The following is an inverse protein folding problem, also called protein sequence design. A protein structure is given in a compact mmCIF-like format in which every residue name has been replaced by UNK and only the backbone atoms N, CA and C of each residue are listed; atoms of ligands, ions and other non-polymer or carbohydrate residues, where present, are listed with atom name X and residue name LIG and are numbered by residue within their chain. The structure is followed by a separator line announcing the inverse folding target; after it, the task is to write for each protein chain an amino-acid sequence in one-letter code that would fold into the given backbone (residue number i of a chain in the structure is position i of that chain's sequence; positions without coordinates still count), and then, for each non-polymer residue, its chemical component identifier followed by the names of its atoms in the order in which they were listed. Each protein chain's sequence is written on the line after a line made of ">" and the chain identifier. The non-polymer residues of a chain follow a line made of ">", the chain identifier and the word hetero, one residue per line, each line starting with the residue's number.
data_IF_531382142942
#
_entry.id   IF_531382142942
#
_cell.length_a   1.000
_cell.length_b   1.000
_cell.length_c   1.000
_cell.angle_alpha   90.00
_cell.angle_beta   90.00
_cell.angle_gamma   90.00
#
_symmetry.space_group_name_H-M   'P 1'
#
loop_
_entity.id
_entity.type
_entity.pdbx_description
1 polymer ?
#
# COMPACT_ATOMS: atom_id res chain seq x y z
N UNK A 1 -18.98 6.11 -20.09
CA UNK A 1 -17.70 5.74 -19.70
C UNK A 1 -17.13 6.06 -18.70
N UNK A 2 -17.07 5.42 -17.54
CA UNK A 2 -16.28 5.60 -16.17
C UNK A 2 -14.88 6.89 -16.30
N UNK A 3 -15.43 7.91 -15.58
CA UNK A 3 -14.23 8.90 -15.84
C UNK A 3 -13.64 8.63 -14.62
N UNK A 4 -12.53 7.56 -14.44
CA UNK A 4 -12.01 7.23 -13.79
C UNK A 4 -10.13 7.89 -14.10
N UNK A 5 -9.32 8.28 -12.91
CA UNK A 5 -8.44 9.00 -12.67
C UNK A 5 -7.57 8.84 -11.75
N UNK A 6 -6.66 8.49 -12.19
CA UNK A 6 -5.43 8.40 -10.92
C UNK A 6 -4.49 9.71 -10.78
N UNK A 7 -4.00 10.05 -10.00
CA UNK A 7 -3.83 11.30 -9.54
C UNK A 7 -2.81 11.42 -7.73
N UNK A 8 -1.73 11.85 -7.76
CA UNK A 8 -1.33 12.26 -6.69
C UNK A 8 -2.39 12.58 -5.53
N UNK A 9 -2.04 12.29 -4.37
CA UNK A 9 -2.67 12.82 -2.97
C UNK A 9 -2.48 14.77 -2.69
N UNK A 10 -3.68 15.20 -2.59
CA UNK A 10 -3.09 16.03 -1.85
C UNK A 10 -3.84 16.64 -0.39
N UNK A 11 -3.34 17.49 0.02
CA UNK A 11 -3.92 18.20 1.29
C UNK A 11 -5.83 18.05 1.77
N UNK A 12 -6.37 18.46 0.74
CA UNK A 12 -7.51 18.39 0.10
C UNK A 12 -8.37 17.35 0.31
N UNK A 13 -7.20 16.18 0.17
CA UNK A 13 -8.32 14.42 -0.10
C UNK A 13 -7.72 13.89 1.25
N UNK A 14 -7.20 14.44 2.27
CA UNK A 14 -6.60 13.68 3.52
C UNK A 14 -7.49 13.36 4.29
N UNK A 15 -8.78 14.15 4.32
CA UNK A 15 -9.90 13.74 5.31
C UNK A 15 -10.83 12.67 4.48
N UNK A 16 -11.14 12.65 3.02
CA UNK A 16 -11.50 11.93 2.33
C UNK A 16 -10.85 10.32 2.28
N UNK A 17 -10.00 10.60 1.79
CA UNK A 17 -8.95 9.13 1.97
C UNK A 17 -8.43 8.46 3.65
N UNK A 18 -8.83 8.80 4.84
CA UNK A 18 -9.01 8.82 6.06
C UNK A 18 -10.17 8.01 6.30
N UNK A 19 -11.03 8.89 5.72
CA UNK A 19 -12.49 8.24 5.87
C UNK A 19 -12.88 6.92 4.71
N UNK A 20 -12.47 7.23 3.68
CA UNK A 20 -12.28 5.60 2.51
C UNK A 20 -11.75 4.79 3.28
N UNK A 21 -10.39 4.37 3.97
CA UNK A 21 -9.29 3.56 4.56
C UNK A 21 -10.33 3.10 5.36
N UNK A 22 -11.00 3.94 6.97
CA UNK A 22 -12.22 3.39 8.04
C UNK A 22 -13.25 2.63 7.15
N UNK A 23 -13.70 3.27 6.46
CA UNK A 23 -15.37 2.16 5.42
C UNK A 23 -14.63 0.72 4.97
N UNK A 24 -13.64 0.94 4.23
CA UNK A 24 -12.79 -0.40 3.52
C UNK A 24 -12.06 -1.25 4.68
N UNK A 25 -11.81 -1.27 5.78
CA UNK A 25 -11.32 -1.71 6.68
C UNK A 25 -11.96 -1.78 7.97
N UNK A 26 -13.63 -1.39 8.38
CA UNK A 26 -14.33 -1.52 9.21
C UNK A 26 -15.05 -3.20 9.10
N UNK A 27 -14.51 -3.65 10.38
CA UNK A 27 -15.05 -5.10 10.80
C UNK A 27 -14.02 -5.90 10.14
N UNK A 28 -13.13 -5.58 9.13
CA UNK A 28 -12.37 -6.50 8.28
C UNK A 28 -11.18 -7.56 9.11
N UNK A 29 -10.52 -7.24 9.76
CA UNK A 29 -9.31 -8.04 10.35
C UNK A 29 -9.94 -7.99 12.23
N UNK A 30 -10.50 -6.88 12.66
CA UNK A 30 -11.36 -6.96 13.96
C UNK A 30 -12.24 -5.96 14.13
N UNK A 31 -12.92 -6.18 15.04
CA UNK A 31 -14.11 -4.98 15.25
C UNK A 31 -13.69 -3.62 15.28
N UNK A 32 -13.67 -2.89 13.99
CA UNK A 32 -13.93 -1.73 14.21
C UNK A 32 -12.40 -1.38 13.16
N UNK A 33 -11.80 -0.46 13.21
CA UNK A 33 -10.43 -0.68 12.02
C UNK A 33 -9.69 0.82 13.09
N UNK A 34 -8.44 0.34 12.61
CA UNK A 34 -7.53 1.55 13.06
C UNK A 34 -6.41 1.98 11.52
N UNK A 35 -6.55 1.28 10.61
CA UNK A 35 -5.94 1.80 9.28
C UNK A 35 -5.78 3.01 9.21
N UNK A 36 -7.16 3.68 9.19
CA UNK A 36 -7.38 5.28 8.97
C UNK A 36 -6.63 6.22 9.75
N UNK A 37 -6.31 5.54 11.15
CA UNK A 37 -5.49 6.20 11.90
C UNK A 37 -3.72 6.26 11.53
N UNK A 38 -3.34 4.86 11.20
CA UNK A 38 -2.16 4.64 10.60
C UNK A 38 -2.15 5.98 9.12
N UNK A 39 -2.93 5.55 8.43
CA UNK A 39 -2.53 7.21 7.29
C UNK A 39 -2.67 8.26 7.89
N UNK A 40 -2.86 8.41 8.64
CA UNK A 40 -3.05 10.00 9.20
C UNK A 40 -1.53 10.22 9.94
N UNK A 41 -1.50 9.73 10.61
CA UNK A 41 -0.10 9.47 11.18
C UNK A 41 1.28 9.28 10.36
N UNK A 42 1.29 8.39 9.50
CA UNK A 42 2.27 8.40 8.90
C UNK A 42 2.51 9.40 7.73
N UNK A 43 1.45 10.30 7.22
CA UNK A 43 2.05 11.71 6.38
C UNK A 43 3.14 12.56 7.03
N UNK A 44 3.05 12.37 8.23
CA UNK A 44 4.05 13.30 9.08
C UNK A 44 5.45 12.07 8.99
N UNK A 45 5.48 11.24 9.34
CA UNK A 45 6.96 10.30 9.32
C UNK A 45 7.59 10.21 8.39
N UNK A 46 8.82 10.46 8.67
CA UNK A 46 9.95 10.89 7.66
C UNK A 46 10.02 9.37 6.25
N UNK A 47 9.46 8.40 6.76
CA UNK A 47 9.47 7.18 6.12
C UNK A 47 8.21 7.00 4.46
N UNK A 48 7.82 8.32 4.64
CA UNK A 48 6.51 8.77 3.86
C UNK A 48 7.06 9.09 2.44
N UNK A 49 6.35 8.43 1.98
CA UNK A 49 6.81 8.89 0.18
C UNK A 49 5.39 9.59 -0.40
N UNK A 50 5.33 11.02 -0.35
CA UNK A 50 4.47 11.60 -1.07
C UNK A 50 3.90 11.41 -2.34
N UNK A 51 4.91 11.15 -3.17
CA UNK A 51 5.34 11.26 -4.73
C UNK A 51 4.55 9.70 -5.05
N UNK A 52 4.58 8.52 -4.35
CA UNK A 52 3.78 7.69 -4.50
C UNK A 52 2.20 7.41 -3.59
N UNK A 53 2.13 8.28 -3.19
CA UNK A 53 0.66 8.33 -2.33
C UNK A 53 -0.21 8.79 -3.52
N UNK A 54 -1.33 7.89 -3.86
CA UNK A 54 -1.55 7.93 -4.95
C UNK A 54 -3.36 7.98 -4.61
N UNK A 55 -4.38 8.40 -5.34
CA UNK A 55 -6.03 8.23 -5.09
C UNK A 55 -6.15 8.07 -6.61
N UNK A 56 -7.54 6.79 -6.34
CA UNK A 56 -8.35 6.57 -7.61
C UNK A 56 -9.56 7.50 -7.61
N UNK A 57 -9.85 8.39 -8.32
CA UNK A 57 -11.39 9.16 -8.48
C UNK A 57 -12.18 9.01 -9.82
N UNK A 58 -13.26 8.99 -9.03
CA UNK A 58 -14.73 8.37 -10.29
C UNK A 58 -15.56 9.67 -9.75
N UNK A 59 -15.52 10.43 -11.22
CA UNK A 59 -16.58 11.54 -11.14
C UNK A 59 -16.75 12.35 -9.86
N UNK A 60 -15.17 12.65 -9.45
CA UNK A 60 -15.35 13.45 -8.76
C UNK A 60 -15.16 13.05 -7.32
N UNK A 61 -15.22 11.79 -7.02
CA UNK A 61 -15.30 10.95 -5.66
C UNK A 61 -14.44 9.97 -5.55
N UNK A 62 -13.68 10.39 -4.76
CA UNK A 62 -12.21 9.52 -4.09
C UNK A 62 -12.90 7.95 -3.70
N UNK A 63 -12.23 7.06 -4.71
CA UNK A 63 -12.76 5.93 -4.51
C UNK A 63 -12.22 4.51 -3.90
N UNK A 64 -10.20 5.11 -3.96
CA UNK A 64 -9.53 4.37 -4.04
C UNK A 64 -8.43 4.75 -3.74
N UNK A 65 -7.38 4.56 -2.60
CA UNK A 65 -6.03 4.77 -2.20
C UNK A 65 -5.02 3.94 -2.21
N UNK A 66 -3.67 4.42 -2.76
CA UNK A 66 -2.71 3.28 -1.99
C UNK A 66 -1.63 4.87 -1.35
N UNK A 67 -0.56 4.05 -0.20
CA UNK A 67 0.46 4.43 0.54
C UNK A 67 1.59 4.21 0.07
N UNK A 68 2.43 4.53 0.13
CA UNK A 68 3.78 3.85 0.31
C UNK A 68 4.52 4.32 1.29
N UNK A 69 5.44 3.78 2.14
CA UNK A 69 6.56 3.97 3.06
C UNK A 69 8.06 3.34 2.67
N UNK A 70 9.12 4.06 3.07
CA UNK A 70 10.25 3.56 2.77
C UNK A 70 10.79 2.22 4.11
N UNK A 71 11.53 1.04 3.39
CA UNK A 71 11.80 0.00 3.94
C UNK A 71 13.00 0.24 3.41
N UNK A 72 13.62 -1.54 4.07
CA UNK A 72 15.28 -1.69 3.80
C UNK A 72 15.40 -3.26 3.95
N UNK A 73 16.09 -3.71 2.95
CA UNK A 73 16.56 -4.77 2.95
C UNK A 73 17.85 -4.84 3.89
N UNK A 74 18.29 -5.99 4.22
CA UNK A 74 20.17 -5.27 4.88
C UNK A 74 20.41 -7.13 5.08
N UNK A 75 21.62 -6.99 4.58
CA UNK A 75 22.15 -8.58 4.52
C UNK A 75 22.57 -8.80 5.86
N UNK A 76 23.26 -9.78 5.66
CA UNK A 76 24.47 -10.89 6.71
C UNK A 76 25.54 -9.88 7.06
N UNK A 77 25.73 -8.88 6.01
CA UNK A 77 26.97 -7.68 7.04
C UNK A 77 26.75 -6.74 7.22
N UNK A 78 25.48 -6.58 7.07
CA UNK A 78 24.95 -4.95 7.77
C UNK A 78 25.12 -4.18 6.49
N UNK A 79 25.13 -4.57 5.31
CA UNK A 79 24.66 -3.79 4.22
C UNK A 79 23.36 -3.77 3.68
N UNK A 80 22.67 -2.36 3.66
CA UNK A 80 21.20 -1.54 3.86
C UNK A 80 20.83 -1.68 2.11
N UNK A 81 19.58 -1.88 1.60
CA UNK A 81 19.34 -1.85 0.70
C UNK A 81 17.82 -1.20 0.65
N UNK A 82 17.49 0.76 0.08
CA UNK A 82 16.13 1.18 0.72
C UNK A 82 15.26 0.50 -0.49
N UNK A 83 14.28 0.03 -0.25
CA UNK A 83 13.42 -0.55 -0.63
C UNK A 83 11.74 0.00 -0.90
N UNK A 84 10.70 -0.44 -0.93
CA UNK A 84 9.28 0.26 -0.57
C UNK A 84 8.57 -0.91 0.25
N UNK A 85 7.19 -0.35 0.76
CA UNK A 85 5.94 -1.45 1.33
C UNK A 85 4.93 -0.22 0.97
N UNK A 86 3.94 -0.88 0.35
CA UNK A 86 2.63 -0.20 0.47
C UNK A 86 1.94 -0.80 1.40
N UNK A 87 0.99 0.47 2.00
CA UNK A 87 -0.21 -0.01 2.78
C UNK A 87 -0.96 1.21 3.65
N UNK A 88 -2.03 1.29 3.89
CA UNK A 88 -2.79 0.81 3.16
C UNK A 88 -3.32 0.75 1.89
N UNK A 89 -3.58 -0.36 1.53
CA UNK A 89 -4.72 -0.07 -0.01
C UNK A 89 -6.22 -0.04 -0.10
N UNK A 90 -6.65 0.49 -0.07
CA UNK A 90 -7.89 0.20 -0.18
C UNK A 90 -8.98 0.92 -1.60
N UNK A 91 -10.44 0.12 -1.76
CA UNK A 91 -11.22 0.78 -2.73
C UNK A 91 -12.35 0.64 -1.95
N UNK A 92 -13.58 1.90 -2.16
CA UNK A 92 -14.24 2.08 -1.72
C UNK A 92 -15.06 0.37 -1.71
N UNK A 93 -16.03 0.38 -0.41
CA UNK A 93 -16.85 -1.59 -0.65
C UNK A 93 -17.70 -1.81 -1.80
N UNK A 94 -18.59 -0.17 -2.20
CA UNK A 94 -19.56 -0.40 -3.31
C UNK A 94 -18.28 -0.85 -4.92
N UNK A 95 -16.89 -0.54 -4.94
CA UNK A 95 -16.43 -0.72 -6.04
C UNK A 95 -15.37 -1.14 -5.71
N UNK A 96 -15.48 -2.38 -4.44
CA UNK A 96 -14.80 -3.56 -5.13
C UNK A 96 -14.52 -4.88 -5.60
N UNK A 97 -13.71 -5.59 -5.95
CA UNK A 97 -14.07 -6.55 -7.01
C UNK A 97 -13.92 -6.37 -8.41
N UNK A 98 -13.60 -5.11 -8.67
CA UNK A 98 -13.14 -4.96 -10.04
C UNK A 98 -11.95 -4.54 -10.48
N UNK A 99 -11.44 -4.98 -9.95
CA UNK A 99 -9.72 -5.33 -10.11
C UNK A 99 -8.64 -3.78 -9.91
N UNK A 100 -9.89 -2.67 -9.36
CA UNK A 100 -9.29 -1.38 -9.15
C UNK A 100 -8.39 -1.27 -8.30
N UNK A 101 -8.06 -1.86 -7.44
CA UNK A 101 -6.68 -2.46 -6.47
C UNK A 101 -5.42 -2.47 -6.95
N UNK A 102 -5.69 -3.45 -8.44
CA UNK A 102 -4.46 -3.40 -9.05
C UNK A 102 -4.22 -2.77 -9.82
N UNK A 103 -4.79 -1.78 -10.78
CA UNK A 103 -4.81 -0.48 -11.11
C UNK A 103 -4.08 0.26 -10.29
N UNK A 104 -4.52 0.45 -9.24
CA UNK A 104 -3.34 1.38 -8.50
C UNK A 104 -2.03 0.99 -8.06
N UNK A 105 -2.05 -0.29 -7.86
CA UNK A 105 -0.58 -1.13 -7.52
C UNK A 105 -0.01 -1.23 -9.26
N UNK A 106 -0.21 -1.38 -10.15
CA UNK A 106 0.15 -1.35 -11.42
C UNK A 106 1.10 -0.43 -11.63
N UNK A 107 -0.23 1.02 -11.56
CA UNK A 107 0.15 2.29 -11.56
C UNK A 107 1.24 3.38 -10.90
N UNK A 108 1.66 2.62 -9.45
CA UNK A 108 2.20 3.29 -9.02
C UNK A 108 3.86 2.54 -8.83
N UNK A 109 3.57 1.17 -8.99
CA UNK A 109 4.66 0.23 -9.17
C UNK A 109 5.40 0.94 -10.43
N UNK A 110 4.95 1.35 -11.62
CA UNK A 110 5.57 2.24 -12.99
C UNK A 110 6.19 3.45 -12.44
N UNK A 111 5.66 4.13 -11.66
CA UNK A 111 6.02 5.43 -10.78
C UNK A 111 7.40 5.32 -10.21
N UNK A 112 7.09 4.36 -9.51
CA UNK A 112 7.97 3.68 -8.19
C UNK A 112 9.72 3.20 -9.12
N UNK A 113 9.29 2.85 -9.70
CA UNK A 113 10.29 2.47 -11.51
C UNK A 113 10.83 3.51 -11.34
N UNK A 114 10.36 4.20 -12.19
CA UNK A 114 11.27 5.57 -13.06
C UNK A 114 11.76 6.51 -11.40
N UNK A 115 11.41 6.23 -10.28
CA UNK A 115 12.25 6.48 -9.34
C UNK A 115 13.32 5.82 -9.06
N UNK A 116 13.52 5.03 -9.84
CA UNK A 116 14.70 4.09 -9.31
C UNK A 116 14.40 2.91 -8.24
N UNK A 117 13.15 2.71 -7.77
CA UNK A 117 12.91 1.49 -6.96
C UNK A 117 12.79 0.41 -7.54
N UNK A 118 13.08 -1.19 -7.46
CA UNK A 118 13.26 -2.31 -7.83
C UNK A 118 12.56 -3.21 -7.09
N UNK A 119 12.35 -3.05 -5.44
CA UNK A 119 11.91 -3.96 -5.10
C UNK A 119 10.90 -3.35 -3.95
N UNK A 120 9.61 -4.25 -3.58
CA UNK A 120 8.56 -3.68 -2.63
C UNK A 120 8.46 -5.09 -1.73
N UNK A 121 8.31 -4.82 -0.76
CA UNK A 121 7.67 -5.80 -0.06
C UNK A 121 6.54 -5.60 1.02
N UNK A 122 5.61 -6.41 1.17
CA UNK A 122 4.52 -5.93 1.83
C UNK A 122 3.66 -7.02 2.85
N UNK A 123 3.68 -6.99 3.92
CA UNK A 123 2.36 -7.47 4.82
C UNK A 123 1.37 -8.20 4.40
N UNK A 124 0.63 -9.08 4.41
CA UNK A 124 -0.48 -9.89 4.02
C UNK A 124 -0.87 -10.93 4.04
N UNK A 125 -2.16 -11.14 3.23
CA UNK A 125 -2.24 -12.76 2.98
C UNK A 125 -1.92 -13.10 1.39
N UNK A 126 -1.64 -14.16 1.79
CA UNK A 126 -0.83 -14.63 0.39
C UNK A 126 -1.88 -14.90 -0.62
N UNK A 127 -2.84 -15.36 -0.04
CA UNK A 127 -3.90 -15.77 -0.74
C UNK A 127 -4.39 -14.34 -2.08
N UNK A 128 -4.63 -13.04 -1.52
CA UNK A 128 -4.55 -11.90 -1.90
C UNK A 128 -3.53 -11.23 -3.05
N UNK A 129 -2.74 -11.63 -3.11
CA UNK A 129 -1.46 -11.15 -3.89
C UNK A 129 -0.68 -11.89 -4.20
N UNK A 130 -0.50 -13.23 -4.03
CA UNK A 130 0.25 -14.46 -5.06
C UNK A 130 -0.34 -14.14 -6.48
N UNK A 131 -2.04 -14.49 -6.46
CA UNK A 131 -2.80 -14.25 -7.99
C UNK A 131 -2.41 -12.90 -8.76
N UNK A 132 -1.62 -11.88 -7.80
CA UNK A 132 -1.49 -10.74 -8.44
C UNK A 132 0.38 -9.97 -8.71
N UNK A 133 0.94 -11.53 -8.60
CA UNK A 133 2.33 -11.59 -9.63
C UNK A 133 3.26 -11.55 -7.92
N UNK A 134 2.82 -11.46 -6.75
CA UNK A 134 3.72 -11.46 -5.81
C UNK A 134 4.05 -12.74 -5.03
N UNK A 135 5.54 -12.80 -4.65
CA UNK A 135 6.29 -14.20 -4.28
C UNK A 135 6.39 -14.00 -2.69
N UNK A 136 6.45 -14.78 -1.96
CA UNK A 136 6.20 -15.48 -0.70
C UNK A 136 8.00 -14.76 -0.14
N UNK A 137 8.54 -14.02 0.31
CA UNK A 137 9.24 -13.55 1.18
C UNK A 137 10.03 -14.67 1.83
N UNK A 138 9.62 -15.79 2.12
CA UNK A 138 9.86 -17.09 2.84
C UNK A 138 10.76 -17.94 1.15
N UNK A 139 10.32 -18.03 0.02
CA UNK A 139 10.82 -18.43 -0.83
C UNK A 139 12.48 -17.38 -1.23
N UNK A 140 12.31 -16.46 -1.19
CA UNK A 140 13.37 -15.55 -1.08
C UNK A 140 14.22 -15.17 0.05
N UNK A 141 14.03 -16.07 1.07
CA UNK A 141 15.11 -16.36 2.09
C UNK A 141 14.91 -14.86 2.95
N UNK A 142 14.11 -14.15 3.13
CA UNK A 142 13.40 -12.78 3.48
C UNK A 142 12.83 -12.94 4.34
N UNK A 143 12.91 -11.96 6.32
CA UNK A 143 12.60 -12.20 6.90
C UNK A 143 12.94 -10.88 7.60
N UNK A 144 12.04 -10.61 9.05
CA UNK A 144 12.08 -9.56 9.93
C UNK A 144 13.39 -9.80 10.63
N UNK A 145 14.21 -8.53 10.47
CA UNK A 145 15.61 -8.01 10.96
C UNK A 145 15.61 -9.01 12.75
N UNK A 146 14.76 -8.13 13.33
CA UNK A 146 14.39 -8.42 14.57
C UNK A 146 13.73 -9.99 15.02
N UNK A 147 13.80 -10.70 14.50
CA UNK A 147 13.72 -12.21 14.90
C UNK A 147 11.79 -12.62 14.73
N UNK A 148 11.05 -11.75 14.51
CA UNK A 148 9.73 -12.07 14.67
C UNK A 148 9.25 -12.53 13.48
N UNK A 149 9.28 -14.30 13.92
CA UNK A 149 8.80 -14.59 12.34
C UNK A 149 7.05 -14.47 12.46
N UNK A 150 6.74 -13.76 11.63
CA UNK A 150 5.48 -13.55 11.01
C UNK A 150 5.63 -14.27 9.38
N UNK A 151 4.52 -15.25 8.78
CA UNK A 151 4.33 -16.47 8.63
C UNK A 151 3.70 -15.88 7.34
N UNK A 152 2.88 -14.72 7.23
CA UNK A 152 2.43 -14.10 6.03
C UNK A 152 2.94 -12.74 5.62
N UNK A 153 3.99 -13.10 4.84
CA UNK A 153 5.13 -11.83 4.47
C UNK A 153 5.33 -12.02 2.65
N UNK A 154 5.05 -10.81 2.16
CA UNK A 154 5.71 -10.75 0.68
C UNK A 154 6.64 -9.74 0.80
#
# INVERSE_FOLDING_TARGET
>A
MDDLTIRLETEKDYRAVEELTREAFWNVYKPGADEHYYVHKMRSHPDFIPELAFVLEKDGKIIGNIMYTKAWLEDESGKRKEILSFGPLCVAPEYQRQKLGKILIEHSFDVARKMGYDVNINFGNPGNYVSRGFVSCKKKHVSLVNGIKSLNRY
#
